data_IF_617280665129
#
_entry.id   IF_617280665129
#
_cell.length_a   1.000
_cell.length_b   1.000
_cell.length_c   1.000
_cell.angle_alpha   90.00
_cell.angle_beta   90.00
_cell.angle_gamma   90.00
#
_symmetry.space_group_name_H-M   'P 1'
#
loop_
_entity.id
_entity.type
_entity.pdbx_description
1 polymer ?
#
# COMPACT_ATOMS: atom_id res chain seq x y z
N UNK A 1 6.43 -1.56 2.42
CA UNK A 1 5.46 -1.43 1.35
C UNK A 1 5.96 -2.41 0.39
N UNK A 2 5.00 -2.70 -0.65
CA UNK A 2 5.13 -3.36 -1.78
C UNK A 2 4.67 -2.53 -3.26
N UNK A 3 5.53 -2.27 -3.91
CA UNK A 3 4.88 -1.62 -5.48
C UNK A 3 5.50 -2.97 -6.28
N UNK A 4 3.97 -2.95 -6.77
CA UNK A 4 3.99 -4.26 -8.08
C UNK A 4 3.18 -4.36 -8.79
N UNK A 5 3.71 -5.04 -10.05
CA UNK A 5 2.10 -5.16 -10.95
C UNK A 5 1.00 -6.16 -10.54
N UNK A 6 1.44 -7.26 -9.82
CA UNK A 6 0.70 -8.09 -9.45
C UNK A 6 0.29 -7.94 -7.80
N UNK A 7 -0.80 -7.37 -6.94
CA UNK A 7 -0.96 -7.27 -5.63
C UNK A 7 -1.06 -8.65 -5.12
N UNK A 8 -1.90 -9.46 -5.95
CA UNK A 8 -2.81 -10.89 -5.23
C UNK A 8 -1.53 -11.51 -4.94
N UNK A 9 -0.39 -12.22 -5.88
CA UNK A 9 0.68 -12.56 -5.68
C UNK A 9 1.66 -12.49 -4.54
N UNK A 10 1.58 -10.81 -4.20
CA UNK A 10 2.62 -10.17 -3.20
C UNK A 10 1.65 -10.28 -1.98
N UNK A 11 0.72 -10.51 -1.76
CA UNK A 11 -0.07 -10.44 -0.80
C UNK A 11 -0.09 -11.94 -0.20
N UNK A 12 0.20 -12.59 -1.15
CA UNK A 12 -0.13 -14.53 -0.99
C UNK A 12 1.43 -14.30 -0.70
N UNK A 13 2.59 -14.25 -1.43
CA UNK A 13 3.72 -14.05 -0.09
C UNK A 13 3.60 -13.59 0.91
N UNK A 14 3.48 -12.54 1.40
CA UNK A 14 3.29 -12.10 2.91
C UNK A 14 2.24 -12.70 3.76
N UNK A 15 1.04 -13.37 3.22
CA UNK A 15 0.78 -14.35 3.99
C UNK A 15 1.46 -15.54 4.75
N UNK A 16 2.13 -16.04 3.71
CA UNK A 16 2.99 -16.86 3.73
C UNK A 16 4.00 -16.90 5.13
N UNK A 17 4.64 -15.22 5.27
CA UNK A 17 5.84 -14.99 5.76
C UNK A 17 4.46 -14.73 7.20
N UNK A 18 3.23 -14.62 7.00
CA UNK A 18 2.68 -13.87 8.62
C UNK A 18 1.55 -14.87 8.49
N UNK A 19 1.39 -15.49 8.89
CA UNK A 19 0.62 -16.89 8.75
C UNK A 19 -0.95 -16.96 9.51
N UNK A 20 -0.70 -15.56 10.11
CA UNK A 20 -1.93 -15.03 10.81
C UNK A 20 -3.35 -14.46 10.26
N UNK A 21 -2.64 -14.07 8.88
CA UNK A 21 -3.26 -12.85 7.93
C UNK A 21 -3.76 -14.12 6.59
N UNK A 22 -5.20 -13.73 6.40
CA UNK A 22 -5.34 -14.01 4.80
C UNK A 22 -4.69 -12.87 3.85
N UNK A 23 -4.57 -13.37 2.32
CA UNK A 23 -3.86 -12.69 1.35
C UNK A 23 -4.75 -11.14 1.25
N UNK A 24 -6.32 -11.23 1.84
CA UNK A 24 -7.45 -10.22 1.24
C UNK A 24 -6.93 -9.59 2.82
N UNK A 25 -6.65 -9.52 3.73
CA UNK A 25 -6.87 -9.09 5.20
C UNK A 25 -5.93 -8.06 5.09
N UNK A 26 -4.64 -8.48 4.60
CA UNK A 26 -3.64 -7.78 3.96
C UNK A 26 -3.99 -6.29 2.78
N UNK A 27 -4.08 -6.87 1.99
CA UNK A 27 -4.76 -6.15 0.99
C UNK A 27 -5.83 -4.72 1.55
N UNK A 28 -7.00 -5.18 2.47
CA UNK A 28 -7.65 -4.17 3.50
C UNK A 28 -6.85 -3.57 4.50
N UNK A 29 -5.45 -4.04 4.83
CA UNK A 29 -5.12 -3.39 6.14
C UNK A 29 -5.05 -1.96 5.60
N UNK A 30 -5.27 -0.80 6.58
CA UNK A 30 -4.80 0.15 6.81
C UNK A 30 -3.04 0.64 6.86
N UNK A 31 -2.27 -0.72 7.37
CA UNK A 31 -1.16 -0.33 7.72
C UNK A 31 -0.39 -1.24 6.46
N UNK A 32 -0.68 -2.15 5.50
CA UNK A 32 0.00 -2.38 4.54
C UNK A 32 -0.26 -1.82 3.13
N UNK A 33 0.25 -1.58 2.20
CA UNK A 33 0.40 -1.06 0.69
C UNK A 33 0.76 -2.17 -0.16
N UNK A 34 0.30 -2.49 -0.69
CA UNK A 34 0.33 -3.60 -1.74
C UNK A 34 0.01 -3.47 -3.18
N UNK A 35 0.11 -3.12 -4.55
CA UNK A 35 -0.08 -2.86 -5.75
C UNK A 35 0.81 -1.89 -6.13
N UNK A 36 0.06 -1.79 -7.46
CA UNK A 36 0.35 -0.54 -8.53
C UNK A 36 0.47 0.88 -7.95
N UNK A 37 1.21 2.05 -8.48
CA UNK A 37 1.14 2.93 -8.16
C UNK A 37 -0.71 4.18 -8.20
N UNK A 38 -1.43 3.49 -9.07
CA UNK A 38 -2.79 3.79 -9.15
C UNK A 38 -3.39 3.37 -8.02
N UNK A 39 -3.21 2.08 -7.52
CA UNK A 39 -4.26 1.50 -6.42
C UNK A 39 -3.32 2.05 -5.49
N UNK A 40 -2.28 2.30 -5.35
CA UNK A 40 -2.03 2.62 -4.14
C UNK A 40 -2.45 4.20 -3.63
N UNK A 41 -2.64 4.88 -4.71
CA UNK A 41 -2.96 6.35 -4.45
C UNK A 41 -4.21 5.81 -4.13
N UNK A 42 -4.90 5.18 -4.95
CA UNK A 42 -6.56 4.90 -5.05
C UNK A 42 -6.84 4.33 -3.01
N UNK A 43 -6.11 3.33 -2.76
CA UNK A 43 -6.28 3.11 -1.68
C UNK A 43 -6.21 4.38 0.00
N UNK A 44 -4.78 5.10 -0.57
CA UNK A 44 -4.41 6.16 0.16
C UNK A 44 -5.31 7.22 0.82
N UNK A 45 -6.16 7.36 -0.72
CA UNK A 45 -7.39 8.14 -0.61
C UNK A 45 -8.52 7.83 0.18
N UNK A 46 -9.18 7.17 -0.26
CA UNK A 46 -9.80 5.91 0.41
C UNK A 46 -10.18 5.81 2.15
N UNK A 47 -8.65 5.46 2.10
CA UNK A 47 -8.44 5.46 3.83
C UNK A 47 -8.59 6.84 4.35
N UNK A 48 -7.99 8.02 3.86
CA UNK A 48 -7.94 9.56 4.19
C UNK A 48 -9.46 9.74 4.51
N UNK A 49 -10.76 9.22 3.19
CA UNK A 49 -11.50 9.52 3.47
C UNK A 49 -12.32 8.79 4.63
N UNK A 50 -12.09 7.56 4.45
CA UNK A 50 -12.94 6.66 5.88
C UNK A 50 -12.37 7.11 7.22
N UNK A 51 -11.21 6.95 7.76
CA UNK A 51 -10.84 6.99 8.87
C UNK A 51 -9.82 8.52 8.92
N UNK A 52 -9.60 8.95 8.27
CA UNK A 52 -8.81 10.65 7.92
C UNK A 52 -7.70 10.44 8.44
N UNK A 53 -6.89 9.01 7.91
CA UNK A 53 -5.13 9.00 8.09
C UNK A 53 -4.83 9.97 6.79
N UNK A 54 -3.77 10.76 7.03
CA UNK A 54 -3.13 11.63 6.53
C UNK A 54 -1.96 11.78 6.29
N UNK A 55 -0.82 10.84 7.20
CA UNK A 55 0.36 10.59 7.33
C UNK A 55 0.79 8.94 7.02
N UNK A 56 1.60 8.67 6.50
CA UNK A 56 2.55 7.21 6.49
C UNK A 56 3.70 7.34 6.36
N UNK A 57 4.35 6.41 6.65
CA UNK A 57 6.00 6.98 6.95
C UNK A 57 6.24 5.42 5.88
N UNK A 58 7.12 5.96 5.29
CA UNK A 58 8.03 5.36 4.37
C UNK A 58 9.71 4.80 4.87
N UNK A 59 9.69 3.15 4.79
CA UNK A 59 10.98 3.28 4.56
C UNK A 59 11.98 3.44 3.81
N UNK A 60 13.26 3.78 4.33
CA UNK A 60 14.69 3.92 3.31
C UNK A 60 14.56 3.01 1.60
N UNK A 61 14.39 1.76 1.68
CA UNK A 61 14.56 1.05 0.98
C UNK A 61 13.21 1.42 -0.05
N UNK A 62 12.17 1.25 0.16
CA UNK A 62 10.89 1.65 -0.42
C UNK A 62 10.83 3.02 -1.12
N UNK A 63 11.40 3.66 -0.68
CA UNK A 63 11.80 5.41 -0.90
C UNK A 63 11.31 5.72 -2.70
N UNK A 64 12.24 5.10 -3.62
CA UNK A 64 12.01 5.51 -5.20
C UNK A 64 11.26 5.19 -5.71
N UNK A 65 10.86 3.52 -5.06
CA UNK A 65 9.77 2.97 -5.48
C UNK A 65 8.17 3.46 -5.17
N UNK A 66 8.44 4.39 -3.78
CA UNK A 66 7.11 5.17 -3.76
C UNK A 66 6.71 6.32 -4.30
N UNK A 67 8.52 6.67 -4.76
CA UNK A 67 8.17 8.15 -5.45
C UNK A 67 6.76 8.72 -6.07
N UNK A 68 6.74 7.95 -7.26
CA UNK A 68 5.39 8.23 -8.17
C UNK A 68 3.88 8.63 -7.40
N UNK A 69 3.87 7.75 -6.08
CA UNK A 69 2.34 7.72 -5.46
C UNK A 69 2.91 9.25 -4.82
N UNK A 70 3.75 9.75 -4.41
CA UNK A 70 3.80 10.92 -3.69
C UNK A 70 3.57 12.14 -4.72
N UNK A 71 4.43 12.12 -6.22
CA UNK A 71 4.24 12.81 -6.74
C UNK A 71 2.65 12.68 -7.44
N UNK A 72 1.98 11.93 -7.49
CA UNK A 72 0.57 11.99 -8.10
C UNK A 72 -0.48 12.29 -6.88
N UNK A 73 0.11 12.31 -5.41
CA UNK A 73 -0.88 13.01 -4.50
C UNK A 73 -0.06 14.84 -4.12
N UNK A 74 0.84 14.78 -3.97
CA UNK A 74 1.24 16.35 -4.44
C UNK A 74 0.53 17.22 -5.26
N UNK A 75 0.07 18.55 -5.01
CA UNK A 75 -0.89 19.46 -5.53
C UNK A 75 -2.16 19.14 -5.28
N UNK A 76 -2.53 18.19 -4.37
CA UNK A 76 -4.29 18.73 -4.05
C UNK A 76 -4.24 18.27 -2.22
#
# INVERSE_FOLDING_TARGET
>A
MVVTGDRQQAAEELARRWTQLHPDDILRSPYALVGTVEQLVEDLRARRQRWGISYYIVFEPDRDAFAPVVARLAGR
#
